data_IF_370382243709
#
_entry.id   IF_370382243709
#
_cell.length_a   1.000
_cell.length_b   1.000
_cell.length_c   1.000
_cell.angle_alpha   90.00
_cell.angle_beta   90.00
_cell.angle_gamma   90.00
#
_symmetry.space_group_name_H-M   'P 1'
#
loop_
_entity.id
_entity.type
_entity.pdbx_description
1 polymer ?
#
# COMPACT_ATOMS: atom_id res chain seq x y z
N UNK A 1 2.26 46.50 -57.31
CA UNK A 1 0.76 45.53 -56.73
C UNK A 1 2.18 44.75 -56.03
N UNK A 2 1.92 44.81 -54.42
CA UNK A 2 2.88 44.12 -53.89
C UNK A 2 1.67 42.97 -53.08
N UNK A 3 1.85 41.64 -53.55
CA UNK A 3 0.53 41.09 -52.95
C UNK A 3 1.67 40.77 -51.22
N UNK A 4 1.42 41.43 -50.53
CA UNK A 4 1.35 40.61 -49.48
C UNK A 4 1.31 39.31 -48.96
N UNK A 5 1.95 38.17 -48.58
CA UNK A 5 1.63 37.18 -47.97
C UNK A 5 1.04 36.80 -46.69
N UNK A 6 -0.03 37.18 -46.06
CA UNK A 6 0.06 36.59 -44.65
C UNK A 6 0.43 35.52 -44.22
N UNK A 7 1.50 35.58 -43.42
CA UNK A 7 2.24 34.23 -43.08
C UNK A 7 0.92 34.10 -41.86
N UNK A 8 0.18 33.03 -41.38
CA UNK A 8 -0.43 32.60 -40.12
C UNK A 8 0.48 31.76 -40.09
N UNK A 9 0.87 32.09 -38.56
CA UNK A 9 1.80 31.57 -37.47
C UNK A 9 0.78 30.89 -36.71
N UNK A 10 0.51 29.75 -37.09
CA UNK A 10 -0.13 28.62 -36.27
C UNK A 10 0.69 28.10 -34.99
N UNK A 11 0.00 28.80 -34.15
CA UNK A 11 0.98 28.40 -32.81
C UNK A 11 0.20 27.03 -32.15
N UNK A 12 0.77 26.21 -32.14
CA UNK A 12 0.25 24.62 -31.83
C UNK A 12 0.67 24.72 -30.49
N UNK A 13 -0.81 25.12 -29.45
CA UNK A 13 -0.37 24.80 -28.04
C UNK A 13 -0.19 23.47 -27.74
N UNK A 14 0.89 22.41 -27.31
CA UNK A 14 1.08 21.78 -26.54
C UNK A 14 0.24 21.12 -25.21
N UNK A 15 -1.11 21.06 -25.35
CA UNK A 15 -1.22 20.58 -24.14
C UNK A 15 -1.25 19.41 -23.39
N UNK A 16 0.33 19.49 -22.61
CA UNK A 16 0.57 18.63 -22.35
C UNK A 16 -0.76 18.53 -20.79
N UNK A 17 -1.43 17.97 -21.08
CA UNK A 17 -2.08 16.75 -19.96
C UNK A 17 -1.26 15.67 -19.33
N UNK A 18 -0.20 16.47 -18.11
CA UNK A 18 0.15 15.57 -17.43
C UNK A 18 -0.89 14.45 -16.72
N UNK A 19 -1.02 13.41 -17.33
CA UNK A 19 -1.83 12.00 -16.94
C UNK A 19 -1.41 11.81 -15.95
N UNK A 20 -1.94 12.73 -14.47
CA UNK A 20 -1.92 12.04 -13.22
C UNK A 20 -2.27 10.83 -13.07
N UNK A 21 -1.18 9.21 -13.28
CA UNK A 21 -1.71 8.24 -12.68
C UNK A 21 -1.72 7.95 -10.95
N UNK A 22 -2.76 8.82 -10.47
CA UNK A 22 -3.00 8.26 -9.16
C UNK A 22 -3.05 6.29 -9.68
N UNK A 23 -2.02 5.93 -8.45
CA UNK A 23 -1.86 4.42 -8.56
C UNK A 23 -3.48 3.59 -8.46
N UNK A 24 -3.98 3.01 -9.36
CA UNK A 24 -4.81 1.87 -8.61
C UNK A 24 -3.92 0.97 -8.06
N UNK A 25 -3.03 0.92 -7.83
CA UNK A 25 -2.24 0.16 -6.48
C UNK A 25 -2.54 0.46 -5.21
N UNK A 26 -2.56 1.43 -4.72
CA UNK A 26 -3.28 2.22 -3.75
C UNK A 26 -4.42 2.23 -3.29
N UNK A 27 -5.23 2.31 -3.90
CA UNK A 27 -6.64 2.35 -4.02
C UNK A 27 -6.96 0.24 -3.98
N UNK A 28 -6.43 -0.89 -4.68
CA UNK A 28 -5.98 -2.15 -4.68
C UNK A 28 -5.98 -2.46 -3.21
N UNK A 29 -4.57 -1.90 -2.33
CA UNK A 29 -3.78 -2.12 -1.22
C UNK A 29 -4.76 -2.16 -0.04
N UNK A 30 -5.74 -0.83 0.00
CA UNK A 30 -6.83 -0.18 0.67
C UNK A 30 -7.97 -1.23 0.25
N UNK A 31 -8.20 -1.46 -0.23
CA UNK A 31 -9.17 -2.89 -0.73
C UNK A 31 -8.86 -4.22 -0.10
N UNK A 32 -7.59 -4.45 -0.21
CA UNK A 32 -6.68 -6.01 -0.10
C UNK A 32 -6.80 -5.94 2.02
N UNK A 33 -6.40 -5.01 2.30
CA UNK A 33 -6.20 -4.49 3.57
C UNK A 33 -7.62 -4.71 4.17
N UNK A 34 -8.64 -3.64 4.00
CA UNK A 34 -9.89 -4.31 4.52
C UNK A 34 -10.62 -5.61 4.44
N UNK A 35 -10.13 -6.15 3.40
CA UNK A 35 -10.92 -7.56 3.23
C UNK A 35 -9.79 -8.88 4.04
N UNK A 36 -8.56 -8.87 4.29
CA UNK A 36 -8.07 -9.79 4.31
C UNK A 36 -6.81 -9.38 5.56
N UNK A 37 -6.67 -7.75 6.12
CA UNK A 37 -6.20 -7.76 7.13
C UNK A 37 -6.50 -7.11 8.03
N UNK A 38 -7.49 -5.95 8.11
CA UNK A 38 -8.16 -5.61 9.01
C UNK A 38 -9.25 -6.63 10.40
N UNK A 39 -9.42 -7.62 10.51
CA UNK A 39 -10.16 -7.96 11.20
C UNK A 39 -9.28 -8.22 12.46
N UNK A 40 -8.00 -8.54 12.25
CA UNK A 40 -6.85 -8.33 13.10
C UNK A 40 -6.13 -7.00 13.69
N UNK A 41 -5.39 -6.59 12.11
CA UNK A 41 -5.07 -5.37 12.36
C UNK A 41 -5.68 -3.78 12.78
N UNK A 42 -7.38 -3.91 12.02
CA UNK A 42 -8.13 -2.84 12.43
C UNK A 42 -7.64 -2.02 10.89
N UNK A 43 -8.55 -1.44 10.60
CA UNK A 43 -8.79 -0.65 9.14
C UNK A 43 -7.65 0.62 9.49
N UNK A 44 -7.68 1.18 10.68
CA UNK A 44 -6.63 1.88 10.89
C UNK A 44 -4.95 1.62 11.06
N UNK A 45 -5.20 0.46 11.70
CA UNK A 45 -3.67 -0.51 11.77
C UNK A 45 -3.05 -0.64 12.92
N UNK A 46 -4.09 0.12 14.00
CA UNK A 46 -3.68 0.28 15.78
C UNK A 46 -4.10 -1.19 16.00
N UNK A 47 -4.31 -2.41 15.55
CA UNK A 47 -4.60 -3.51 16.09
C UNK A 47 -5.25 -3.96 17.32
N UNK A 48 -6.26 -2.84 17.22
CA UNK A 48 -7.05 -2.63 18.38
C UNK A 48 -8.65 -3.32 18.15
N UNK A 49 -8.07 -4.45 17.55
CA UNK A 49 -9.86 -5.61 17.43
C UNK A 49 -9.93 -6.46 18.60
N UNK A 50 -10.60 -7.44 18.55
CA UNK A 50 -10.53 -8.27 19.39
C UNK A 50 -9.81 -9.25 18.98
N UNK A 51 -9.69 -9.70 17.61
CA UNK A 51 -8.49 -10.76 17.13
C UNK A 51 -7.09 -10.14 17.26
N UNK A 52 -6.97 -8.71 17.03
CA UNK A 52 -5.43 -7.95 17.12
C UNK A 52 -5.40 -8.23 18.70
N UNK A 53 -6.05 -7.80 19.84
CA UNK A 53 -5.49 -7.89 21.00
C UNK A 53 -5.37 -9.47 21.19
N UNK A 54 -6.38 -10.63 20.97
CA UNK A 54 -6.09 -11.44 21.16
C UNK A 54 -4.68 -12.43 20.75
N UNK A 55 -3.90 -11.74 19.59
CA UNK A 55 -2.89 -12.14 19.02
C UNK A 55 -1.60 -11.35 19.45
N UNK A 56 -2.37 -10.24 19.85
CA UNK A 56 -1.14 -9.71 20.34
C UNK A 56 -0.48 -8.60 19.29
N UNK A 57 -1.16 -8.27 18.51
CA UNK A 57 -0.82 -7.42 17.26
C UNK A 57 -0.36 -6.22 17.58
N UNK A 58 0.36 -5.54 16.76
CA UNK A 58 1.29 -4.10 17.45
C UNK A 58 0.87 -3.08 16.68
N UNK A 59 0.69 -1.99 17.05
CA UNK A 59 0.50 -0.58 16.52
C UNK A 59 0.93 -0.03 15.39
N UNK A 60 0.65 -0.59 14.06
CA UNK A 60 1.54 0.06 12.95
C UNK A 60 1.48 1.69 12.66
N UNK A 61 0.93 2.72 13.31
CA UNK A 61 0.56 4.34 13.67
C UNK A 61 1.66 4.36 14.58
N UNK A 62 2.10 3.61 15.19
CA UNK A 62 3.33 3.80 16.01
C UNK A 62 4.97 3.93 15.49
N UNK A 63 5.71 5.34 15.45
CA UNK A 63 6.66 5.05 14.85
C UNK A 63 8.08 4.15 15.11
N UNK A 64 7.99 4.13 16.30
CA UNK A 64 8.63 2.62 17.41
C UNK A 64 8.32 1.28 16.56
N UNK A 65 6.92 0.93 16.50
CA UNK A 65 6.89 0.08 15.62
C UNK A 65 7.11 -0.47 14.18
N UNK A 66 7.09 1.25 13.13
CA UNK A 66 7.56 0.60 12.48
C UNK A 66 9.01 0.99 11.71
N UNK A 67 9.57 1.16 13.07
CA UNK A 67 11.26 0.85 13.24
C UNK A 67 11.89 -0.38 13.57
N UNK A 68 11.14 -1.00 13.55
CA UNK A 68 11.29 -2.56 14.52
C UNK A 68 11.24 -3.50 13.45
N UNK A 69 10.85 -3.39 12.19
CA UNK A 69 10.54 -4.11 11.32
C UNK A 69 11.46 -3.32 9.23
N UNK A 70 12.21 -4.34 8.64
CA UNK A 70 12.21 -3.67 7.45
C UNK A 70 11.25 -4.38 6.51
N UNK A 71 11.28 -3.75 5.19
CA UNK A 71 10.14 -4.16 3.98
C UNK A 71 10.42 -5.41 3.70
N UNK A 72 11.47 -6.07 3.81
CA UNK A 72 11.65 -7.41 3.14
C UNK A 72 11.15 -8.29 4.68
N UNK A 73 11.42 -8.11 5.80
CA UNK A 73 10.68 -8.90 6.89
C UNK A 73 9.28 -8.51 6.98
N UNK A 74 8.70 -7.16 6.13
CA UNK A 74 7.27 -7.50 6.38
C UNK A 74 6.42 -8.19 4.77
N UNK A 75 7.54 -8.17 3.61
CA UNK A 75 6.94 -8.76 2.43
C UNK A 75 7.29 -10.38 2.74
N UNK A 76 7.85 -11.29 3.75
CA UNK A 76 8.20 -12.73 4.02
C UNK A 76 7.25 -12.61 4.96
N UNK A 77 6.73 -11.73 5.80
CA UNK A 77 5.55 -12.08 6.61
C UNK A 77 4.37 -12.25 6.08
N UNK A 78 4.06 -11.60 4.92
CA UNK A 78 2.60 -11.46 4.30
C UNK A 78 2.87 -12.94 3.39
N UNK A 79 3.80 -13.29 3.02
CA UNK A 79 3.72 -14.34 1.66
C UNK A 79 3.96 -15.43 3.26
N UNK A 80 4.63 -15.73 3.84
CA UNK A 80 4.75 -16.63 4.55
C UNK A 80 3.82 -17.33 5.65
N UNK A 81 3.26 -16.06 6.33
CA UNK A 81 2.58 -15.61 7.58
C UNK A 81 3.07 -15.82 8.71
N UNK A 82 2.73 -16.19 10.14
CA UNK A 82 3.60 -15.89 11.12
C UNK A 82 2.90 -16.70 12.02
N UNK A 83 4.09 -18.00 13.14
CA UNK A 83 3.63 -18.85 13.85
C UNK A 83 4.02 -18.46 14.98
N UNK A 84 3.77 -19.21 16.27
CA UNK A 84 4.34 -18.57 17.71
C UNK A 84 5.25 -19.89 17.58
N UNK A 85 5.85 -20.07 19.17
CA UNK A 85 6.84 -20.83 19.58
C UNK A 85 6.47 -22.34 19.40
N UNK A 86 4.93 -22.50 19.23
CA UNK A 86 4.03 -23.56 19.58
C UNK A 86 3.69 -24.08 18.31
N UNK A 87 3.82 -24.19 17.19
CA UNK A 87 3.83 -23.70 15.78
C UNK A 87 2.07 -23.09 15.36
N UNK A 88 1.36 -22.19 16.76
CA UNK A 88 0.28 -22.11 16.18
C UNK A 88 0.26 -20.86 15.63
N UNK A 89 -0.42 -20.88 14.11
CA UNK A 89 -0.83 -19.78 13.52
C UNK A 89 -1.09 -18.71 14.40
N UNK A 90 -0.50 -17.24 13.69
CA UNK A 90 -1.16 -16.04 14.34
C UNK A 90 -1.17 -15.21 13.21
N UNK A 91 -0.75 -15.19 12.38
CA UNK A 91 -0.83 -14.37 10.91
C UNK A 91 -1.12 -15.29 9.59
N UNK A 92 -1.99 -15.64 9.02
CA UNK A 92 -1.86 -16.52 8.01
C UNK A 92 -1.04 -16.19 6.58
N UNK A 93 -0.45 -17.19 5.65
CA UNK A 93 0.15 -17.31 4.79
C UNK A 93 -0.89 -16.59 3.48
N UNK A 94 -0.27 -15.34 3.24
CA UNK A 94 -1.00 -15.02 1.78
C UNK A 94 -0.23 -15.09 0.72
N UNK A 95 0.49 -16.04 0.61
CA UNK A 95 1.63 -16.69 -0.43
C UNK A 95 0.74 -16.16 -1.91
N UNK A 96 -0.60 -16.92 -2.08
CA UNK A 96 -1.43 -16.33 -3.10
C UNK A 96 -1.58 -14.83 -4.10
N UNK A 97 -1.13 -13.65 -3.65
CA UNK A 97 -0.79 -12.20 -3.81
C UNK A 97 0.41 -12.36 -4.82
N UNK A 98 0.11 -11.58 -5.69
CA UNK A 98 1.64 -11.31 -6.34
C UNK A 98 2.31 -10.62 -5.55
N UNK A 99 3.40 -10.39 -5.91
CA UNK A 99 4.64 -9.85 -5.49
C UNK A 99 4.47 -8.20 -5.86
N UNK A 100 3.55 -7.35 -6.45
CA UNK A 100 3.13 -6.31 -6.67
C UNK A 100 2.18 -5.81 -5.71
N UNK A 101 1.40 -6.59 -5.82
CA UNK A 101 0.13 -7.16 -4.53
C UNK A 101 0.88 -6.42 -2.98
N UNK A 102 1.87 -7.60 -2.81
CA UNK A 102 2.41 -7.64 -1.45
C UNK A 102 3.23 -6.20 -1.17
N UNK A 103 4.27 -5.81 -2.00
CA UNK A 103 4.28 -4.91 -2.31
C UNK A 103 3.70 -3.39 -2.11
N UNK A 104 2.53 -3.19 -2.49
CA UNK A 104 1.20 -2.29 -2.30
C UNK A 104 1.26 -2.50 -0.68
N UNK A 105 0.70 -3.51 -0.56
CA UNK A 105 0.44 -3.86 0.97
C UNK A 105 1.25 -2.89 1.79
N UNK A 106 2.91 -3.72 1.48
CA UNK A 106 3.64 -3.09 2.48
C UNK A 106 3.79 -1.56 2.56
N UNK A 107 3.50 -0.90 1.65
CA UNK A 107 3.73 0.58 1.64
C UNK A 107 2.26 1.25 2.12
N UNK A 108 1.19 0.27 2.02
CA UNK A 108 -0.31 0.55 3.14
C UNK A 108 0.66 0.66 4.81
N UNK A 109 1.15 -0.08 5.30
CA UNK A 109 1.45 -0.12 6.60
C UNK A 109 2.70 0.62 6.78
N UNK A 110 3.30 1.46 5.71
CA UNK A 110 4.24 2.06 5.79
C UNK A 110 3.48 3.61 5.96
N UNK A 111 2.00 3.59 5.48
CA UNK A 111 1.46 5.05 5.20
C UNK A 111 0.34 5.32 6.46
N UNK A 112 0.60 4.16 7.46
CA UNK A 112 -0.18 4.00 8.59
C UNK A 112 0.49 4.79 9.78
N UNK A 113 1.58 5.16 9.58
CA UNK A 113 2.51 6.17 10.94
C UNK A 113 2.36 7.13 10.75
N UNK A 114 1.74 7.36 12.18
CA UNK A 114 1.49 9.08 12.48
C UNK A 114 2.20 9.68 13.17
#
# INVERSE_FOLDING_TARGET
>A
MKTQALVKTTVVAALFAGAFCWSAAADDATQTWDKNCAACHGKDGKGQTMMGRKLGVKDFTDPKVQASFDDALATKTIKEGKKDKDDKTLMKSFGMLSDDEIKALVAHVRSLKT
#
